data_IF_321175941116
#
_entry.id   IF_321175941116
#
_cell.length_a   1.000
_cell.length_b   1.000
_cell.length_c   1.000
_cell.angle_alpha   90.00
_cell.angle_beta   90.00
_cell.angle_gamma   90.00
#
_symmetry.space_group_name_H-M   'P 1'
#
loop_
_entity.id
_entity.type
_entity.pdbx_description
1 polymer ?
#
# COMPACT_ATOMS: atom_id res chain seq x y z
N UNK A 1 -41.10 -32.24 -30.53
CA UNK A 1 -41.85 -32.67 -29.49
C UNK A 1 -41.64 -33.18 -28.79
N UNK A 2 -40.23 -33.29 -28.10
CA UNK A 2 -39.71 -34.16 -26.75
C UNK A 2 -39.47 -32.86 -25.31
N UNK A 3 -40.63 -32.79 -24.46
CA UNK A 3 -40.53 -32.42 -23.17
C UNK A 3 -39.40 -33.41 -22.77
N UNK A 4 -38.50 -32.65 -22.01
CA UNK A 4 -37.39 -32.95 -21.07
C UNK A 4 -38.04 -32.22 -19.78
N UNK A 5 -38.40 -33.39 -18.93
CA UNK A 5 -39.10 -32.81 -17.35
C UNK A 5 -38.38 -31.86 -16.63
N UNK A 6 -38.91 -31.14 -15.93
CA UNK A 6 -38.09 -30.44 -15.09
C UNK A 6 -37.40 -30.71 -13.96
N UNK A 7 -36.26 -31.25 -13.73
CA UNK A 7 -35.67 -32.09 -12.79
C UNK A 7 -34.83 -30.83 -12.03
N UNK A 8 -35.67 -30.90 -10.84
CA UNK A 8 -34.98 -29.82 -9.74
C UNK A 8 -33.41 -30.24 -9.43
N UNK A 9 -32.68 -29.49 -9.30
CA UNK A 9 -31.27 -29.51 -9.22
C UNK A 9 -31.27 -29.06 -7.64
N UNK A 10 -29.93 -29.71 -7.37
CA UNK A 10 -29.86 -28.84 -5.86
C UNK A 10 -29.38 -27.30 -6.03
N UNK A 11 -29.69 -26.16 -5.11
CA UNK A 11 -30.25 -24.90 -5.24
C UNK A 11 -28.70 -24.06 -5.98
N UNK A 12 -27.82 -24.98 -5.45
CA UNK A 12 -26.01 -24.77 -5.51
C UNK A 12 -25.59 -25.10 -6.93
N UNK A 13 -26.07 -26.55 -7.53
CA UNK A 13 -25.58 -26.23 -8.41
C UNK A 13 -26.36 -26.17 -9.68
N UNK A 14 -27.77 -25.25 -9.08
CA UNK A 14 -28.71 -24.24 -10.15
C UNK A 14 -28.53 -23.11 -10.43
N UNK A 15 -27.50 -23.21 -9.00
CA UNK A 15 -26.72 -21.43 -8.89
C UNK A 15 -26.07 -21.12 -9.81
N UNK A 16 -24.85 -22.17 -9.90
CA UNK A 16 -23.96 -22.24 -10.46
C UNK A 16 -24.16 -22.10 -11.88
N UNK A 17 -24.93 -23.21 -12.68
CA UNK A 17 -25.92 -23.29 -14.22
C UNK A 17 -26.23 -21.97 -14.35
N UNK A 18 -27.05 -21.53 -13.81
CA UNK A 18 -28.08 -20.11 -13.94
C UNK A 18 -26.39 -18.92 -14.33
N UNK A 19 -25.49 -19.20 -13.45
CA UNK A 19 -24.53 -17.64 -13.42
C UNK A 19 -23.67 -18.23 -14.69
N UNK A 20 -23.79 -19.25 -15.49
CA UNK A 20 -23.14 -19.61 -16.48
C UNK A 20 -24.11 -19.43 -17.58
N UNK A 21 -25.34 -19.10 -17.47
CA UNK A 21 -26.06 -18.86 -18.64
C UNK A 21 -26.42 -17.45 -18.77
N UNK A 22 -26.49 -17.14 -17.42
CA UNK A 22 -26.35 -15.31 -17.46
C UNK A 22 -24.65 -14.48 -17.99
N UNK A 23 -24.12 -15.45 -18.42
CA UNK A 23 -22.81 -14.71 -18.64
C UNK A 23 -22.75 -14.38 -19.90
N UNK A 24 -22.34 -13.36 -20.35
CA UNK A 24 -22.31 -12.47 -21.45
C UNK A 24 -20.73 -12.84 -22.35
N UNK A 25 -20.10 -13.27 -22.07
CA UNK A 25 -18.43 -13.67 -22.38
C UNK A 25 -18.25 -14.57 -20.91
N UNK A 26 -17.21 -15.92 -21.64
CA UNK A 26 -16.38 -16.58 -20.22
C UNK A 26 -15.24 -16.76 -21.10
N UNK A 27 -13.97 -16.10 -20.44
CA UNK A 27 -12.92 -16.71 -20.74
C UNK A 27 -12.08 -17.24 -19.69
N UNK A 28 -12.04 -18.79 -19.98
CA UNK A 28 -11.03 -19.24 -19.23
C UNK A 28 -9.85 -19.06 -20.27
N UNK A 29 -8.54 -18.36 -20.14
CA UNK A 29 -7.23 -18.35 -20.61
C UNK A 29 -6.47 -19.29 -20.48
N UNK A 30 -5.93 -19.98 -21.51
CA UNK A 30 -4.67 -21.35 -22.01
C UNK A 30 -5.62 -22.27 -21.19
N UNK A 31 -6.37 -22.77 -21.19
CA UNK A 31 -7.04 -24.24 -21.32
C UNK A 31 -7.60 -24.83 -22.51
N UNK A 32 -7.49 -25.68 -23.51
CA UNK A 32 -8.07 -25.84 -24.96
C UNK A 32 -8.40 -27.59 -24.24
N UNK A 33 -9.87 -27.04 -23.34
CA UNK A 33 -10.47 -29.04 -22.95
C UNK A 33 -11.58 -29.37 -24.00
N UNK A 34 -11.39 -30.24 -23.95
CA UNK A 34 -12.54 -30.92 -25.33
C UNK A 34 -13.79 -31.17 -24.18
N UNK A 35 -14.62 -31.00 -24.57
CA UNK A 35 -15.39 -31.18 -23.64
C UNK A 35 -16.18 -32.78 -23.26
N UNK A 36 -15.63 -33.31 -23.61
CA UNK A 36 -15.91 -35.27 -23.24
C UNK A 36 -14.68 -35.58 -22.42
N UNK A 37 -13.32 -34.69 -22.24
CA UNK A 37 -12.39 -34.75 -21.33
C UNK A 37 -12.77 -34.52 -20.35
N UNK A 38 -13.53 -33.57 -19.88
CA UNK A 38 -13.82 -32.57 -18.29
C UNK A 38 -14.25 -33.51 -17.57
N UNK A 39 -13.43 -34.17 -16.53
CA UNK A 39 -13.79 -35.33 -15.81
C UNK A 39 -13.47 -34.45 -14.57
N UNK A 40 -14.60 -34.57 -13.44
CA UNK A 40 -14.74 -33.37 -11.69
C UNK A 40 -14.61 -34.74 -10.64
N UNK A 41 -13.50 -35.16 -10.05
CA UNK A 41 -13.33 -35.54 -9.30
C UNK A 41 -13.52 -34.82 -7.92
N UNK A 42 -14.73 -35.77 -7.42
CA UNK A 42 -15.49 -35.22 -6.04
C UNK A 42 -14.38 -36.56 -4.86
N UNK A 43 -13.10 -36.29 -4.67
CA UNK A 43 -12.54 -37.27 -3.42
C UNK A 43 -13.53 -37.11 -2.34
N UNK A 44 -14.42 -37.88 -1.72
CA UNK A 44 -14.76 -38.16 -0.31
C UNK A 44 -13.72 -37.78 0.28
N UNK A 45 -13.80 -37.08 1.45
CA UNK A 45 -12.55 -37.27 2.99
C UNK A 45 -12.87 -38.70 3.59
N UNK A 46 -12.04 -38.88 3.70
CA UNK A 46 -12.02 -40.33 4.76
C UNK A 46 -13.00 -39.80 6.29
N UNK A 47 -13.48 -40.73 6.70
CA UNK A 47 -14.52 -40.67 7.54
C UNK A 47 -14.03 -40.18 8.81
N UNK A 48 -14.11 -39.37 9.51
CA UNK A 48 -14.12 -39.24 10.92
C UNK A 48 -15.53 -38.51 11.10
N UNK A 49 -16.45 -38.65 12.35
CA UNK A 49 -17.42 -38.62 12.68
C UNK A 49 -18.62 -37.75 12.21
N UNK A 50 -19.35 -38.77 11.33
CA UNK A 50 -19.93 -38.33 10.52
C UNK A 50 -21.43 -37.78 11.07
N UNK A 51 -22.00 -36.02 11.54
CA UNK A 51 -23.39 -35.75 11.42
C UNK A 51 -24.09 -36.38 11.19
N UNK A 52 -25.76 -36.86 12.03
CA UNK A 52 -26.83 -37.10 11.50
C UNK A 52 -27.33 -36.57 10.10
N UNK A 53 -27.00 -34.95 9.94
CA UNK A 53 -27.47 -34.38 8.49
C UNK A 53 -27.01 -35.19 7.26
N UNK A 54 -25.63 -35.85 7.68
CA UNK A 54 -25.01 -36.17 6.49
C UNK A 54 -25.22 -37.55 6.01
N UNK A 55 -25.60 -38.71 6.96
CA UNK A 55 -26.34 -39.67 6.78
C UNK A 55 -27.22 -39.55 5.79
N UNK A 56 -28.05 -39.02 6.19
CA UNK A 56 -29.43 -38.29 5.04
C UNK A 56 -28.44 -37.55 3.25
N UNK A 57 -27.94 -37.09 3.41
CA UNK A 57 -27.09 -36.41 1.94
C UNK A 57 -26.24 -37.69 0.93
N UNK A 58 -25.90 -38.59 2.46
CA UNK A 58 -25.33 -40.11 1.80
C UNK A 58 -26.23 -40.89 0.66
N UNK A 59 -27.69 -40.98 1.02
CA UNK A 59 -29.10 -41.20 1.12
C UNK A 59 -29.18 -40.97 -0.30
N UNK A 60 -29.51 -39.94 -0.19
CA UNK A 60 -29.86 -39.18 -1.53
C UNK A 60 -28.93 -38.71 -2.44
N UNK A 61 -27.36 -38.80 -2.10
CA UNK A 61 -26.28 -38.88 -3.25
C UNK A 61 -26.53 -40.42 -3.74
N UNK A 62 -26.59 -41.44 -2.93
CA UNK A 62 -26.68 -43.07 -3.44
C UNK A 62 -27.72 -43.06 -4.56
N UNK A 63 -29.01 -42.51 -4.04
CA UNK A 63 -30.12 -42.79 -4.77
C UNK A 63 -30.02 -42.03 -6.16
N UNK A 64 -29.51 -40.95 -5.85
CA UNK A 64 -29.26 -40.39 -7.26
C UNK A 64 -27.85 -40.86 -8.12
N UNK A 65 -27.43 -41.30 -7.71
CA UNK A 65 -26.10 -42.33 -8.65
C UNK A 65 -26.82 -43.43 -9.22
N UNK A 66 -27.86 -43.78 -8.45
CA UNK A 66 -28.23 -44.81 -8.72
C UNK A 66 -29.40 -44.62 -10.36
N UNK A 67 -29.97 -43.77 -10.12
CA UNK A 67 -30.53 -42.96 -10.97
C UNK A 67 -30.02 -42.49 -12.22
N UNK A 68 -28.60 -41.86 -12.16
CA UNK A 68 -27.83 -41.68 -13.56
C UNK A 68 -27.24 -42.44 -13.92
N UNK A 69 -27.20 -43.78 -13.00
CA UNK A 69 -26.73 -45.26 -13.84
C UNK A 69 -27.81 -45.87 -14.83
N UNK A 70 -29.14 -45.48 -14.18
CA UNK A 70 -30.11 -46.17 -15.11
C UNK A 70 -30.44 -45.25 -16.12
N UNK A 71 -30.33 -43.88 -16.18
CA UNK A 71 -30.32 -43.02 -17.33
C UNK A 71 -29.55 -43.15 -18.50
N UNK A 72 -27.65 -43.53 -18.00
CA UNK A 72 -26.91 -44.02 -19.09
C UNK A 72 -27.02 -44.56 -19.17
N UNK A 73 -27.57 -46.01 -18.96
CA UNK A 73 -27.52 -47.55 -19.43
C UNK A 73 -26.12 -48.08 -19.30
N UNK A 74 -25.73 -47.85 -17.63
CA UNK A 74 -24.66 -48.59 -16.99
C UNK A 74 -24.71 -49.60 -16.38
N UNK A 75 -25.01 -50.83 -16.37
CA UNK A 75 -25.03 -52.09 -15.48
C UNK A 75 -24.92 -51.73 -14.18
N UNK A 76 -25.94 -52.31 -13.08
CA UNK A 76 -25.25 -51.90 -11.84
C UNK A 76 -23.96 -52.32 -11.37
N UNK A 77 -23.30 -51.84 -10.60
CA UNK A 77 -22.12 -52.68 -10.18
C UNK A 77 -22.12 -54.16 -9.11
N UNK A 78 -21.88 -54.85 -9.43
CA UNK A 78 -21.84 -55.53 -8.41
C UNK A 78 -21.56 -55.86 -6.96
N UNK A 79 -22.69 -56.18 -6.52
CA UNK A 79 -22.98 -56.33 -4.65
C UNK A 79 -21.42 -56.48 -4.23
N UNK A 80 -21.37 -55.23 -3.41
CA UNK A 80 -19.89 -54.91 -2.76
C UNK A 80 -19.73 -56.66 -1.65
N UNK A 81 -18.84 -57.04 -1.47
CA UNK A 81 -19.24 -57.93 -0.69
C UNK A 81 -19.43 -56.92 0.65
N UNK A 82 -20.15 -58.10 1.88
CA UNK A 82 -20.64 -57.56 3.17
C UNK A 82 -19.79 -57.28 3.80
N UNK A 83 -19.60 -55.58 3.85
CA UNK A 83 -18.41 -55.37 5.05
C UNK A 83 -18.90 -56.01 6.35
N UNK A 84 -17.47 -56.08 6.55
CA UNK A 84 -17.31 -56.56 7.96
C UNK A 84 -18.39 -55.63 9.04
N UNK A 85 -18.87 -56.45 10.30
CA UNK A 85 -19.71 -55.81 11.18
C UNK A 85 -19.28 -54.45 12.22
N UNK A 86 -19.65 -53.68 11.65
CA UNK A 86 -18.77 -52.11 12.25
C UNK A 86 -18.04 -52.65 13.69
N UNK A 87 -16.84 -52.67 14.10
CA UNK A 87 -15.95 -52.23 14.98
C UNK A 87 -17.16 -51.72 15.86
N UNK A 88 -17.59 -52.26 17.45
CA UNK A 88 -18.42 -51.00 18.26
C UNK A 88 -17.28 -49.59 18.23
N UNK A 89 -18.07 -48.80 18.18
CA UNK A 89 -17.59 -47.68 18.14
C UNK A 89 -16.56 -47.22 19.45
N UNK A 90 -15.41 -46.87 18.68
CA UNK A 90 -14.79 -46.77 20.05
C UNK A 90 -15.07 -45.60 20.59
N UNK A 91 -14.84 -45.70 22.12
CA UNK A 91 -15.63 -44.72 23.74
C UNK A 91 -15.41 -43.51 22.98
N UNK A 92 -16.27 -43.20 22.70
CA UNK A 92 -15.88 -41.26 22.75
C UNK A 92 -15.40 -40.85 23.48
N UNK A 93 -13.83 -40.54 23.68
CA UNK A 93 -13.18 -40.16 24.78
C UNK A 93 -13.64 -38.54 24.56
N UNK A 94 -14.17 -38.35 25.86
CA UNK A 94 -14.51 -36.67 25.73
C UNK A 94 -13.95 -36.00 25.13
N UNK A 95 -14.34 -35.44 23.94
CA UNK A 95 -13.16 -34.11 23.37
C UNK A 95 -12.89 -32.87 24.78
N UNK A 96 -12.40 -32.69 25.64
CA UNK A 96 -11.98 -32.25 26.50
C UNK A 96 -12.58 -30.57 26.47
N UNK A 97 -13.95 -30.16 26.91
CA UNK A 97 -14.39 -28.40 26.93
C UNK A 97 -13.25 -27.76 26.40
N UNK A 98 -12.80 -26.91 25.69
CA UNK A 98 -12.05 -25.99 26.00
C UNK A 98 -12.44 -25.04 26.24
N UNK A 99 -11.74 -24.32 27.58
CA UNK A 99 -11.80 -23.34 28.71
C UNK A 99 -12.02 -22.29 27.49
N UNK A 100 -13.56 -21.89 27.98
CA UNK A 100 -14.04 -20.54 26.65
C UNK A 100 -13.43 -19.51 27.58
N UNK A 101 -12.69 -18.72 26.72
CA UNK A 101 -11.89 -17.19 27.54
C UNK A 101 -12.49 -16.29 26.42
N UNK A 102 -13.07 -14.98 27.20
CA UNK A 102 -13.22 -13.96 26.29
C UNK A 102 -12.03 -13.50 26.09
N UNK A 103 -11.83 -13.08 24.30
CA UNK A 103 -11.28 -12.43 23.51
C UNK A 103 -10.73 -10.86 24.07
N UNK A 104 -9.88 -10.73 24.62
CA UNK A 104 -9.42 -8.84 24.90
C UNK A 104 -8.63 -8.84 23.99
N UNK A 105 -8.42 -7.91 23.04
CA UNK A 105 -7.53 -7.41 22.34
C UNK A 105 -6.21 -7.22 23.31
N UNK A 106 -5.22 -7.47 22.50
CA UNK A 106 -3.89 -6.95 23.33
C UNK A 106 -3.49 -5.59 23.42
N UNK A 107 -3.62 -4.95 24.16
CA UNK A 107 -3.53 -3.34 24.09
C UNK A 107 -2.60 -3.10 24.65
N UNK A 108 -1.26 -2.53 24.37
CA UNK A 108 -0.52 -2.22 24.53
C UNK A 108 -0.13 -0.90 25.13
N UNK A 109 0.69 -0.44 26.13
CA UNK A 109 1.03 1.21 26.40
C UNK A 109 2.24 1.52 25.90
N UNK A 110 2.27 2.72 25.22
CA UNK A 110 3.31 3.32 24.18
C UNK A 110 3.86 4.51 25.29
N UNK A 111 5.60 4.26 26.00
CA UNK A 111 5.65 6.03 26.36
C UNK A 111 6.00 6.96 25.01
N UNK A 112 6.50 6.38 24.21
CA UNK A 112 6.57 7.73 23.25
C UNK A 112 5.60 7.71 22.35
N UNK A 113 5.49 9.08 21.52
CA UNK A 113 4.32 9.08 20.36
C UNK A 113 5.17 9.75 19.06
N UNK A 114 4.85 9.54 17.60
CA UNK A 114 5.64 10.20 16.22
C UNK A 114 4.79 11.72 16.63
N UNK A 115 6.07 12.47 16.16
CA UNK A 115 5.42 14.17 15.71
C UNK A 115 4.59 14.36 14.65
N UNK A 116 3.68 15.04 14.77
CA UNK A 116 2.43 15.53 13.64
C UNK A 116 3.22 16.83 12.80
N UNK A 117 3.70 16.16 11.56
CA UNK A 117 4.38 17.62 11.01
C UNK A 117 3.63 18.08 10.13
N UNK A 118 3.11 19.43 9.91
CA UNK A 118 2.66 19.71 9.42
C UNK A 118 3.34 20.66 7.77
N UNK A 119 2.42 20.51 6.87
CA UNK A 119 3.01 20.72 5.52
C UNK A 119 2.59 21.83 4.57
N UNK A 120 3.13 22.91 4.70
CA UNK A 120 1.87 24.03 4.10
C UNK A 120 1.97 24.94 5.31
N UNK A 121 1.66 26.02 4.89
CA UNK A 121 0.99 27.14 5.52
C UNK A 121 -0.22 28.17 4.82
N UNK A 122 -1.04 28.40 5.47
CA UNK A 122 -2.58 29.15 5.06
C UNK A 122 -1.79 30.87 5.31
N UNK A 123 -2.54 31.59 4.98
CA UNK A 123 -2.54 33.21 5.23
C UNK A 123 -2.39 33.68 6.53
N UNK A 124 -3.17 32.81 7.57
CA UNK A 124 -3.58 33.37 8.45
C UNK A 124 -2.33 32.63 9.47
N UNK A 125 -1.26 31.79 8.99
CA UNK A 125 0.25 31.40 9.57
C UNK A 125 1.11 32.01 8.84
N UNK A 126 0.74 33.03 8.04
CA UNK A 126 1.87 33.63 7.06
C UNK A 126 2.35 32.81 6.00
N UNK A 127 1.70 31.79 5.05
CA UNK A 127 1.85 31.49 4.09
C UNK A 127 0.65 31.37 3.00
N UNK A 128 0.82 31.06 1.66
CA UNK A 128 -0.15 31.58 1.05
C UNK A 128 -0.74 30.30 0.38
N UNK A 129 -0.69 28.97 0.74
CA UNK A 129 -1.63 27.97 0.70
C UNK A 129 -3.12 28.13 1.38
N UNK A 130 -3.58 27.31 0.26
CA UNK A 130 -4.73 27.03 0.53
C UNK A 130 -5.72 26.03 1.38
N UNK A 131 -4.56 25.03 1.60
CA UNK A 131 -4.71 23.77 2.72
C UNK A 131 -3.52 23.60 3.21
N UNK A 132 -3.39 22.85 4.71
CA UNK A 132 -2.04 22.29 5.11
C UNK A 132 -2.46 20.31 5.08
N UNK A 133 -1.47 20.01 5.05
CA UNK A 133 -1.51 18.48 4.97
C UNK A 133 -0.37 17.93 6.39
N UNK A 134 -1.02 16.95 7.02
CA UNK A 134 -0.33 16.70 8.46
C UNK A 134 0.13 15.17 7.77
N UNK A 135 1.33 14.77 8.95
CA UNK A 135 1.73 13.10 8.60
C UNK A 135 1.94 12.52 9.96
N UNK A 136 2.26 11.75 10.62
CA UNK A 136 2.22 11.21 11.50
C UNK A 136 1.42 11.37 12.75
N UNK A 137 1.67 11.41 13.83
CA UNK A 137 0.82 11.53 15.21
C UNK A 137 0.35 10.25 15.68
N UNK A 138 1.00 9.48 15.33
CA UNK A 138 1.09 7.98 15.95
C UNK A 138 1.20 7.47 17.07
N UNK A 139 0.55 6.84 17.78
CA UNK A 139 0.81 6.19 18.95
C UNK A 139 1.11 4.75 19.43
N UNK A 140 0.86 4.16 18.48
CA UNK A 140 0.82 2.77 18.44
C UNK A 140 1.17 2.36 17.18
N UNK A 141 1.84 0.93 16.90
CA UNK A 141 2.05 0.17 16.04
C UNK A 141 1.31 0.20 14.61
N UNK A 142 1.85 0.71 13.31
CA UNK A 142 1.20 0.71 11.92
C UNK A 142 -0.49 0.04 11.71
N UNK A 143 -1.38 0.46 12.19
CA UNK A 143 -3.07 0.82 11.78
C UNK A 143 -3.92 -0.66 12.82
N UNK A 144 -2.89 -0.42 13.98
CA UNK A 144 -3.69 -1.28 15.40
C UNK A 144 -4.69 0.03 16.10
N UNK A 145 -5.77 0.00 15.08
CA UNK A 145 -6.99 0.61 14.86
C UNK A 145 -7.62 0.43 16.45
N UNK A 146 -7.48 -1.29 17.07
CA UNK A 146 -7.89 -1.25 18.27
C UNK A 146 -7.54 -0.87 19.38
N UNK A 147 -6.51 -0.22 19.67
CA UNK A 147 -5.61 -0.05 20.53
C UNK A 147 -5.75 2.13 20.19
N UNK A 148 -5.13 2.30 19.12
CA UNK A 148 -5.29 3.96 18.81
C UNK A 148 -5.51 4.07 17.08
N UNK A 149 -7.27 4.75 16.69
CA UNK A 149 -6.80 5.54 15.51
C UNK A 149 -6.10 6.72 15.22
N UNK A 150 -4.94 6.48 13.91
CA UNK A 150 -3.78 7.33 13.80
C UNK A 150 -5.02 8.71 13.29
N UNK A 151 -4.33 10.25 13.95
CA UNK A 151 -5.17 11.14 13.36
C UNK A 151 -4.87 11.75 11.85
N UNK A 152 -3.94 11.34 11.56
CA UNK A 152 -2.98 11.70 9.75
C UNK A 152 -3.77 10.32 9.07
N UNK A 153 -3.96 9.98 7.93
CA UNK A 153 -3.59 8.83 7.35
C UNK A 153 -2.20 8.92 6.29
N UNK A 154 -1.66 7.89 6.04
CA UNK A 154 -0.57 7.93 4.77
C UNK A 154 -1.24 9.14 3.89
N UNK A 155 0.21 10.00 3.44
CA UNK A 155 -0.34 10.89 2.36
C UNK A 155 0.72 10.44 0.99
N UNK A 156 0.12 11.01 -0.25
CA UNK A 156 0.35 10.25 -1.17
C UNK A 156 0.92 11.53 -2.12
N UNK A 157 2.36 11.59 -2.46
CA UNK A 157 2.94 13.10 -3.25
C UNK A 157 3.15 12.23 -4.57
N UNK A 158 2.88 12.99 -5.59
CA UNK A 158 3.27 12.10 -7.27
C UNK A 158 4.33 13.70 -7.62
N UNK A 159 5.41 13.17 -8.51
CA UNK A 159 6.64 13.29 -8.68
C UNK A 159 6.76 14.69 -10.12
N UNK A 160 6.84 15.76 -10.14
CA UNK A 160 6.62 16.59 -10.99
C UNK A 160 8.56 17.08 -11.15
N UNK A 161 8.87 17.19 -12.53
CA UNK A 161 10.29 17.35 -13.03
C UNK A 161 10.51 18.78 -13.40
N UNK A 162 11.20 19.65 -13.17
CA UNK A 162 12.06 20.95 -13.90
C UNK A 162 12.35 20.90 -14.80
N UNK A 163 12.93 19.67 -15.07
CA UNK A 163 13.79 18.84 -16.31
C UNK A 163 13.07 17.92 -16.56
N UNK A 164 12.77 17.03 -17.38
CA UNK A 164 12.42 15.78 -17.82
C UNK A 164 13.51 14.99 -17.75
N UNK A 165 13.64 13.76 -16.64
CA UNK A 165 14.45 12.92 -16.89
C UNK A 165 13.71 11.47 -18.20
N UNK A 166 14.53 10.69 -18.03
CA UNK A 166 14.22 9.66 -19.04
C UNK A 166 13.33 8.73 -17.87
N UNK A 167 12.03 8.58 -18.48
CA UNK A 167 10.98 8.13 -17.84
C UNK A 167 10.56 7.02 -18.82
N UNK A 168 9.99 5.70 -18.42
CA UNK A 168 8.81 4.94 -19.03
C UNK A 168 8.13 5.71 -19.79
N UNK A 169 7.77 4.92 -21.09
CA UNK A 169 6.22 5.59 -22.32
C UNK A 169 5.51 5.27 -21.14
N UNK A 170 5.19 4.45 -20.66
CA UNK A 170 4.43 3.67 -19.57
C UNK A 170 3.79 4.95 -18.47
N UNK A 171 4.49 5.90 -17.85
CA UNK A 171 4.24 7.00 -17.34
C UNK A 171 4.04 8.40 -17.81
N UNK A 172 4.96 8.29 -18.79
CA UNK A 172 5.50 9.37 -19.39
C UNK A 172 3.67 9.47 -20.40
N UNK A 173 3.24 8.80 -21.11
CA UNK A 173 1.75 8.72 -21.88
C UNK A 173 0.72 9.27 -20.44
N UNK A 174 0.78 9.44 -19.61
CA UNK A 174 -0.27 9.75 -18.70
C UNK A 174 0.11 11.89 -18.49
N UNK A 175 0.74 12.51 -18.95
CA UNK A 175 1.39 13.60 -18.85
C UNK A 175 1.74 14.19 -20.20
N UNK A 176 1.78 13.64 -21.14
CA UNK A 176 2.22 14.13 -22.86
C UNK A 176 1.94 15.90 -23.16
N UNK A 177 0.90 15.92 -22.71
CA UNK A 177 0.42 17.36 -22.97
C UNK A 177 0.46 18.59 -21.95
N UNK A 178 0.59 18.04 -20.92
CA UNK A 178 1.41 18.40 -19.55
C UNK A 178 2.95 18.92 -19.06
N UNK A 179 3.86 17.51 -19.61
CA UNK A 179 4.91 17.68 -19.86
C UNK A 179 6.03 19.04 -19.90
N UNK A 180 5.31 19.90 -20.25
CA UNK A 180 5.87 21.47 -20.88
C UNK A 180 5.72 22.64 -19.68
N UNK A 181 3.86 21.94 -19.07
CA UNK A 181 4.05 23.04 -18.74
C UNK A 181 3.62 22.70 -17.50
N UNK A 182 4.38 23.23 -16.15
CA UNK A 182 4.76 22.82 -14.91
C UNK A 182 3.33 22.93 -13.55
N UNK A 183 2.95 24.08 -14.14
CA UNK A 183 1.15 24.38 -13.33
C UNK A 183 0.60 23.18 -13.72
N UNK A 184 0.19 23.11 -15.08
CA UNK A 184 -1.00 22.10 -15.39
C UNK A 184 -0.57 20.60 -15.32
N UNK A 185 0.87 20.36 -14.90
CA UNK A 185 1.39 18.88 -14.94
C UNK A 185 0.91 18.98 -12.97
N UNK A 186 1.19 19.71 -12.28
CA UNK A 186 0.71 19.72 -10.82
C UNK A 186 -0.58 19.70 -10.78
N UNK A 187 -1.40 20.58 -11.12
CA UNK A 187 -2.71 20.61 -11.67
C UNK A 187 -3.24 19.05 -11.75
N UNK A 188 -2.87 18.34 -12.85
CA UNK A 188 -3.07 17.08 -12.97
C UNK A 188 -2.86 16.12 -12.08
N UNK A 189 -1.61 15.71 -11.43
CA UNK A 189 -1.94 15.21 -10.18
C UNK A 189 -2.17 15.67 -8.98
N UNK A 190 -3.34 16.57 -9.24
CA UNK A 190 -3.77 17.07 -7.74
C UNK A 190 -5.61 16.15 -8.15
N UNK A 191 -6.12 16.95 -9.51
CA UNK A 191 -7.36 17.15 -9.75
C UNK A 191 -7.65 16.07 -10.23
N UNK A 192 -6.67 14.94 -11.70
CA UNK A 192 -7.09 13.68 -12.17
C UNK A 192 -6.52 12.42 -11.16
N UNK A 193 -5.82 12.64 -10.82
CA UNK A 193 -4.96 11.49 -9.91
C UNK A 193 -5.07 11.68 -8.75
N UNK A 194 -5.66 12.30 -8.04
CA UNK A 194 -5.81 12.84 -6.54
C UNK A 194 -4.51 12.99 -5.39
N UNK A 195 -3.78 13.19 -6.15
CA UNK A 195 -2.47 12.70 -5.10
C UNK A 195 -2.83 13.91 -4.20
N UNK A 196 -2.16 14.01 -2.82
CA UNK A 196 -2.54 14.46 -1.95
C UNK A 196 -1.67 16.52 -1.90
N UNK A 197 0.21 16.14 -2.50
CA UNK A 197 1.01 16.65 -2.78
C UNK A 197 1.58 16.40 -4.00
N UNK A 198 2.47 17.35 -4.48
CA UNK A 198 3.76 16.66 -5.55
C UNK A 198 5.14 17.54 -4.78
N UNK A 199 5.85 16.52 -5.45
CA UNK A 199 7.28 16.73 -5.63
C UNK A 199 7.98 17.46 -6.72
N UNK A 200 8.56 18.70 -6.32
CA UNK A 200 8.60 19.03 -7.52
C UNK A 200 10.50 19.06 -7.27
N UNK A 201 11.16 18.48 -8.08
CA UNK A 201 12.04 17.74 -8.47
C UNK A 201 13.27 18.71 -9.43
N UNK A 202 14.07 19.28 -8.88
CA UNK A 202 14.99 20.43 -9.53
C UNK A 202 16.18 19.74 -10.24
N UNK A 203 15.97 18.55 -11.04
CA UNK A 203 16.86 18.32 -11.67
C UNK A 203 18.13 18.63 -12.10
N UNK A 204 17.47 19.93 -13.19
CA UNK A 204 18.26 20.83 -13.85
C UNK A 204 19.44 21.44 -12.83
N UNK A 205 19.57 21.36 -11.63
CA UNK A 205 20.62 21.97 -10.41
C UNK A 205 21.90 21.11 -10.46
N UNK A 206 21.71 19.85 -10.81
CA UNK A 206 22.40 18.52 -11.01
C UNK A 206 24.39 19.61 -11.84
N UNK A 207 25.56 19.69 -11.23
CA UNK A 207 26.30 19.80 -11.22
C UNK A 207 26.55 19.06 -12.42
N UNK A 208 26.38 17.52 -12.58
CA UNK A 208 26.71 16.83 -14.09
C UNK A 208 25.90 16.90 -15.56
N UNK A 209 24.42 17.54 -15.51
CA UNK A 209 23.37 17.68 -16.29
C UNK A 209 23.34 19.34 -16.83
N UNK A 210 22.21 19.94 -16.25
CA UNK A 210 22.50 21.72 -16.67
C UNK A 210 23.32 22.52 -15.53
N UNK A 211 23.60 22.27 -14.15
CA UNK A 211 24.07 23.09 -13.31
C UNK A 211 23.74 24.29 -13.11
N UNK A 212 22.29 24.44 -13.35
CA UNK A 212 21.24 25.62 -13.24
C UNK A 212 21.71 26.43 -11.78
N UNK A 213 21.79 27.73 -11.65
CA UNK A 213 22.11 28.40 -10.75
C UNK A 213 20.85 28.34 -9.51
N UNK A 214 21.13 28.84 -8.10
CA UNK A 214 20.48 28.02 -7.20
C UNK A 214 18.97 29.37 -7.54
N UNK A 215 19.38 30.37 -7.68
CA UNK A 215 18.73 31.64 -7.48
C UNK A 215 17.96 31.56 -9.23
N UNK A 216 18.13 31.02 -10.27
CA UNK A 216 16.91 30.21 -10.89
C UNK A 216 15.80 29.28 -10.90
N UNK A 217 16.67 28.17 -9.97
CA UNK A 217 15.66 27.17 -9.29
C UNK A 217 14.44 27.63 -8.21
N UNK A 218 15.21 28.54 -7.07
CA UNK A 218 14.18 29.48 -6.36
C UNK A 218 12.82 30.30 -6.97
N UNK A 219 13.59 30.83 -8.18
CA UNK A 219 12.49 31.51 -8.97
C UNK A 219 11.16 30.44 -9.57
N UNK A 220 12.11 29.35 -10.16
CA UNK A 220 11.07 28.30 -10.77
C UNK A 220 9.95 28.10 -9.56
N UNK A 221 10.03 27.58 -8.47
CA UNK A 221 10.00 27.00 -7.21
C UNK A 221 8.75 28.17 -6.99
N UNK A 222 9.36 29.13 -6.22
CA UNK A 222 8.31 30.86 -6.40
C UNK A 222 7.51 30.79 -7.10
N UNK A 223 7.61 30.75 -8.86
CA UNK A 223 6.89 31.01 -9.87
C UNK A 223 5.20 29.52 -10.15
N UNK A 224 6.02 28.59 -9.83
CA UNK A 224 5.28 27.31 -9.30
C UNK A 224 3.79 27.59 -8.10
N UNK A 225 4.47 27.87 -7.18
CA UNK A 225 3.59 28.36 -6.08
C UNK A 225 2.82 29.43 -6.15
N UNK A 226 3.11 30.63 -6.64
CA UNK A 226 2.15 31.28 -7.07
C UNK A 226 0.75 31.42 -7.87
N UNK A 227 0.77 30.03 -8.25
CA UNK A 227 0.11 30.16 -9.31
C UNK A 227 -0.42 28.60 -8.92
N UNK A 228 -0.68 27.71 -7.66
CA UNK A 228 -0.94 26.36 -7.29
C UNK A 228 -1.44 26.72 -5.70
N UNK A 229 -2.34 26.16 -5.20
CA UNK A 229 -2.66 26.22 -3.81
C UNK A 229 -2.24 25.25 -2.95
N UNK A 230 -1.61 24.36 -3.25
CA UNK A 230 -1.06 23.02 -2.41
C UNK A 230 0.23 23.48 -2.09
N UNK A 231 0.37 22.87 -0.82
CA UNK A 231 1.92 22.70 -0.51
C UNK A 231 2.58 21.75 -1.50
N UNK A 232 4.05 21.71 -1.31
CA UNK A 232 4.60 21.04 -2.24
C UNK A 232 5.87 20.37 -1.19
N UNK A 233 6.58 19.67 -1.70
CA UNK A 233 7.63 18.94 -1.20
C UNK A 233 8.41 19.54 -2.68
N UNK A 234 9.88 20.36 -2.11
CA UNK A 234 11.01 20.54 -3.36
C UNK A 234 12.39 19.27 -3.13
N UNK A 235 12.42 18.62 -4.01
CA UNK A 235 13.21 17.77 -4.65
C UNK A 235 14.66 18.22 -5.19
N UNK A 236 15.67 18.29 -4.39
CA UNK A 236 16.98 18.60 -4.85
C UNK A 236 17.46 17.80 -6.24
N UNK A 237 18.29 17.87 -6.37
CA UNK A 237 19.95 17.12 -7.83
C UNK A 237 20.24 15.66 -7.14
N UNK A 238 20.21 15.83 -5.53
CA UNK A 238 20.90 14.84 -4.92
C UNK A 238 22.30 14.88 -4.67
N UNK A 239 22.93 15.80 -5.66
CA UNK A 239 24.38 16.13 -4.95
C UNK A 239 24.27 17.13 -3.72
N UNK A 240 25.07 16.91 -2.39
CA UNK A 240 25.28 17.51 -1.31
C UNK A 240 25.71 18.93 -1.29
N UNK A 241 26.40 19.65 -2.21
CA UNK A 241 26.94 20.31 -1.66
C UNK A 241 25.98 21.61 -2.72
N UNK A 242 25.64 21.77 -3.96
CA UNK A 242 24.83 21.77 -4.48
C UNK A 242 23.43 22.29 -4.02
N UNK A 243 22.74 21.23 -3.88
CA UNK A 243 21.56 21.04 -2.76
C UNK A 243 21.51 22.18 -1.84
N UNK A 244 22.37 22.39 -0.91
CA UNK A 244 22.51 22.96 0.13
C UNK A 244 22.49 24.42 -0.11
N UNK A 245 23.18 24.96 -1.22
CA UNK A 245 22.68 26.19 -1.72
C UNK A 245 21.48 26.49 -2.11
N UNK A 246 21.16 25.62 -2.92
CA UNK A 246 19.89 25.16 -3.76
C UNK A 246 18.55 25.79 -2.37
N UNK A 247 18.44 24.95 -1.54
CA UNK A 247 17.68 25.09 -0.37
C UNK A 247 17.81 26.54 -0.16
N UNK A 248 19.11 26.67 0.26
CA UNK A 248 19.29 28.27 0.59
C UNK A 248 18.12 28.84 0.11
N UNK A 249 18.70 29.73 -1.01
CA UNK A 249 17.93 30.58 -1.63
C UNK A 249 16.41 30.01 -1.98
N UNK A 250 15.72 28.62 -2.17
CA UNK A 250 14.86 28.15 -2.32
C UNK A 250 14.12 28.56 -0.66
N UNK A 251 14.77 28.28 0.28
CA UNK A 251 14.07 28.79 1.76
C UNK A 251 13.42 29.83 1.70
N UNK A 252 14.40 30.71 1.39
CA UNK A 252 15.06 32.57 1.71
C UNK A 252 13.64 33.27 0.84
N UNK A 253 13.35 32.77 -0.44
CA UNK A 253 12.50 33.22 -1.24
C UNK A 253 11.12 32.36 -0.99
N UNK A 254 10.52 31.59 -0.27
CA UNK A 254 9.67 30.71 -0.24
C UNK A 254 9.12 30.41 1.33
N UNK A 255 10.24 31.92 2.38
CA UNK A 255 9.97 31.93 3.65
C UNK A 255 8.92 32.03 4.42
N UNK A 256 7.90 30.91 4.99
CA UNK A 256 6.75 31.45 5.28
C UNK A 256 5.66 30.35 5.18
N UNK A 257 6.05 29.72 3.69
CA UNK A 257 4.97 28.83 2.79
C UNK A 257 5.15 27.43 3.62
N UNK A 258 5.92 26.74 4.63
CA UNK A 258 6.27 25.68 5.29
C UNK A 258 6.31 24.47 4.26
N UNK A 259 7.10 24.92 3.45
CA UNK A 259 7.24 23.74 2.34
C UNK A 259 8.23 22.54 2.84
N UNK A 260 8.45 21.28 2.34
CA UNK A 260 9.80 20.23 2.39
C UNK A 260 11.16 20.14 1.65
N UNK A 261 12.04 20.27 2.51
CA UNK A 261 12.92 20.31 1.73
C UNK A 261 13.40 18.60 1.69
N UNK A 262 13.72 18.34 0.52
CA UNK A 262 13.93 16.72 0.00
C UNK A 262 15.60 16.66 -0.83
N UNK A 263 16.04 16.37 -0.16
CA UNK A 263 16.74 15.62 1.01
C UNK A 263 18.32 16.28 1.94
N UNK A 264 18.19 16.13 3.23
CA UNK A 264 19.32 16.06 3.84
C UNK A 264 19.80 15.27 4.34
N UNK A 265 21.26 14.78 3.58
CA UNK A 265 21.60 13.67 4.35
C UNK A 265 22.97 13.76 4.94
N UNK A 266 23.80 12.74 5.31
CA UNK A 266 24.96 13.02 6.50
C UNK A 266 26.32 13.99 5.81
N UNK A 267 26.22 13.94 4.31
CA UNK A 267 27.22 14.61 3.77
C UNK A 267 27.20 15.38 3.54
N UNK A 268 26.14 16.69 4.31
CA UNK A 268 26.36 17.97 3.55
C UNK A 268 26.29 18.24 4.70
N UNK A 269 26.64 19.86 4.92
CA UNK A 269 26.75 20.80 6.28
C UNK A 269 24.82 20.58 7.01
N UNK A 270 25.13 19.13 7.59
CA UNK A 270 23.88 19.52 8.47
C UNK A 270 23.40 20.53 9.10
N UNK A 271 24.13 20.87 9.88
CA UNK A 271 23.49 22.47 10.97
C UNK A 271 23.72 23.09 9.98
N UNK A 272 24.39 23.82 8.76
CA UNK A 272 24.15 24.70 8.25
C UNK A 272 22.39 24.94 7.41
N UNK A 273 22.49 23.29 7.02
CA UNK A 273 21.21 22.71 6.53
C UNK A 273 20.10 23.21 6.81
N UNK A 274 19.90 22.60 8.38
CA UNK A 274 18.90 23.02 9.53
C UNK A 274 18.22 24.11 9.69
N UNK A 275 19.52 25.06 10.02
CA UNK A 275 19.39 26.34 10.22
C UNK A 275 18.64 27.17 8.89
N UNK A 276 18.88 27.06 7.83
CA UNK A 276 18.44 27.98 6.59
C UNK A 276 17.49 27.01 6.42
N UNK A 277 16.82 26.12 6.54
CA UNK A 277 15.54 25.62 6.95
C UNK A 277 14.70 26.37 7.88
N UNK A 278 14.83 25.44 8.88
CA UNK A 278 14.22 26.01 9.93
C UNK A 278 14.06 27.60 10.13
N UNK A 279 14.82 28.66 9.70
CA UNK A 279 14.67 29.97 9.98
C UNK A 279 13.50 30.53 9.12
N UNK A 280 13.30 29.65 8.15
CA UNK A 280 12.34 29.92 7.14
C UNK A 280 10.88 29.89 7.45
N UNK A 281 11.05 28.50 8.43
CA UNK A 281 10.32 27.84 8.52
C UNK A 281 9.48 26.45 7.72
N UNK A 282 10.58 26.13 7.02
CA UNK A 282 10.22 24.92 6.43
C UNK A 282 10.48 23.65 6.61
N UNK A 283 9.81 22.50 6.16
CA UNK A 283 10.50 21.20 7.08
C UNK A 283 11.08 20.40 6.21
N UNK A 284 12.03 19.12 6.65
CA UNK A 284 12.93 18.70 6.07
C UNK A 284 12.87 16.98 5.66
N UNK A 285 13.06 16.77 4.76
CA UNK A 285 13.32 15.21 4.65
C UNK A 285 15.12 14.49 4.78
N UNK A 286 15.38 13.97 5.47
CA UNK A 286 16.47 13.31 6.63
C UNK A 286 16.51 12.28 5.63
N UNK A 287 17.10 12.10 4.61
CA UNK A 287 18.01 10.66 4.08
C UNK A 287 18.84 9.91 4.77
N UNK A 288 19.31 9.20 5.46
CA UNK A 288 19.63 7.72 5.36
C UNK A 288 19.52 6.79 4.54
N UNK A 289 20.88 6.38 4.34
CA UNK A 289 20.84 4.76 3.52
C UNK A 289 21.07 3.48 4.34
N UNK A 290 19.55 3.19 4.24
CA UNK A 290 19.22 1.62 5.11
C UNK A 290 19.85 1.68 6.39
N UNK A 291 20.37 2.39 7.20
CA UNK A 291 21.34 1.86 8.47
C UNK A 291 21.02 3.05 9.41
N UNK A 292 20.34 2.10 10.38
CA UNK A 292 18.97 2.75 11.72
C UNK A 292 20.04 3.81 12.48
N UNK A 293 21.56 3.21 12.60
CA UNK A 293 22.18 4.52 13.04
C UNK A 293 22.65 5.55 12.67
N UNK A 294 22.90 5.81 11.39
CA UNK A 294 22.72 6.90 10.33
C UNK A 294 21.44 7.51 10.78
N UNK A 295 20.53 7.14 10.62
CA UNK A 295 19.03 7.65 10.84
C UNK A 295 19.55 8.41 12.23
N UNK A 296 19.63 7.79 13.49
CA UNK A 296 19.93 8.46 14.25
C UNK A 296 20.97 9.59 14.46
N UNK A 297 21.70 9.41 14.13
CA UNK A 297 22.62 10.46 13.99
C UNK A 297 22.11 11.46 12.79
N UNK A 298 21.54 11.25 11.90
CA UNK A 298 21.28 12.53 11.49
C UNK A 298 20.07 13.49 11.75
N UNK A 299 19.30 12.70 12.73
CA UNK A 299 18.42 12.99 12.91
C UNK A 299 18.25 13.93 14.47
N UNK A 300 19.28 13.24 15.03
CA UNK A 300 19.69 13.84 16.61
C UNK A 300 20.94 15.56 15.75
N UNK A 301 21.46 15.08 14.96
CA UNK A 301 22.45 16.22 14.23
C UNK A 301 21.38 17.42 14.18
N UNK A 302 20.45 16.86 13.03
CA UNK A 302 19.22 18.39 12.94
C UNK A 302 18.52 18.68 14.04
N UNK A 303 18.72 17.89 15.15
CA UNK A 303 17.64 18.16 16.52
C UNK A 303 18.51 19.17 17.40
N UNK A 304 19.56 18.86 17.05
CA UNK A 304 20.86 19.61 18.20
C UNK A 304 21.44 21.08 17.23
N UNK A 305 20.74 20.81 15.77
CA UNK A 305 20.95 22.18 15.12
C UNK A 305 19.92 22.92 15.41
N UNK A 306 18.65 22.51 15.88
CA UNK A 306 17.62 23.74 16.35
C UNK A 306 16.77 23.24 15.40
N UNK A 307 16.56 21.85 14.91
CA UNK A 307 15.51 21.38 13.97
C UNK A 307 14.38 21.33 15.23
N UNK A 308 12.93 21.49 14.69
CA UNK A 308 11.67 21.09 15.85
C UNK A 308 11.51 19.74 15.18
N UNK A 309 11.26 18.64 16.19
CA UNK A 309 10.73 17.93 16.03
C UNK A 309 9.16 17.44 14.82
N UNK A 310 9.13 18.56 15.25
CA UNK A 310 7.47 18.38 14.04
C UNK A 310 7.61 19.21 12.59
N UNK A 311 8.55 19.45 12.31
CA UNK A 311 9.10 19.64 11.51
C UNK A 311 10.41 18.57 10.63
N UNK A 312 10.64 17.32 10.90
CA UNK A 312 11.71 16.30 11.06
C UNK A 312 10.47 15.12 10.16
N UNK A 313 11.04 14.83 9.01
CA UNK A 313 10.33 13.88 8.24
C UNK A 313 11.69 12.60 7.89
N UNK A 314 11.90 11.40 8.29
CA UNK A 314 12.78 10.32 8.18
C UNK A 314 12.53 10.20 6.44
N UNK A 315 13.52 9.71 5.99
CA UNK A 315 14.00 8.62 4.84
C UNK A 315 14.73 7.79 5.00
N UNK A 316 14.27 6.43 5.31
CA UNK A 316 15.47 5.94 5.97
C UNK A 316 15.86 5.01 4.56
N UNK A 317 15.78 5.47 3.36
CA UNK A 317 15.94 4.87 2.07
C UNK A 317 15.01 3.69 2.19
N UNK A 318 14.45 3.71 0.89
CA UNK A 318 13.58 3.13 0.00
C UNK A 318 14.65 1.96 -1.04
N UNK A 319 14.50 0.53 -0.84
CA UNK A 319 14.75 -0.47 -1.49
C UNK A 319 13.38 -1.12 -2.52
N UNK A 320 13.70 -0.95 -3.42
CA UNK A 320 11.98 -1.27 -4.21
C UNK A 320 12.28 -2.87 -4.16
N UNK A 321 10.77 -3.21 -4.53
CA UNK A 321 10.28 -4.68 -4.54
C UNK A 321 11.26 -5.51 -4.91
N UNK A 322 11.83 -6.27 -4.50
CA UNK A 322 12.60 -7.44 -5.37
C UNK A 322 14.23 -6.98 -5.44
N UNK A 323 14.67 -5.67 -4.80
CA UNK A 323 15.66 -4.77 -4.46
C UNK A 323 15.90 -4.14 -3.26
N UNK A 324 15.87 -4.92 -2.51
CA UNK A 324 16.48 -4.83 -0.64
C UNK A 324 14.94 -3.79 -0.26
N UNK A 325 14.06 -4.41 -0.38
CA UNK A 325 12.56 -3.94 0.06
C UNK A 325 12.21 -4.48 1.37
N UNK A 326 13.13 -5.06 2.06
CA UNK A 326 13.20 -6.31 3.38
C UNK A 326 13.83 -5.70 4.35
N UNK A 327 14.90 -4.74 3.93
CA UNK A 327 15.82 -4.20 4.79
C UNK A 327 15.11 -2.77 4.92
N UNK A 328 14.33 -2.18 4.20
CA UNK A 328 13.67 -1.21 4.27
C UNK A 328 12.44 -1.43 4.71
N UNK A 329 12.12 -2.13 5.45
CA UNK A 329 10.66 -2.72 5.63
C UNK A 329 11.66 -2.97 7.52
N UNK A 330 12.25 -3.63 7.48
CA UNK A 330 12.70 -3.69 8.92
C UNK A 330 13.37 -2.69 9.65
N UNK A 331 14.14 -1.84 8.90
CA UNK A 331 14.10 -0.38 9.61
C UNK A 331 13.03 0.27 9.56
N UNK A 332 12.02 0.70 8.85
CA UNK A 332 10.92 1.38 9.22
C UNK A 332 10.37 0.85 10.25
N UNK A 333 9.94 -0.27 10.26
CA UNK A 333 9.23 -1.04 11.70
C UNK A 333 10.28 -0.48 13.18
N UNK A 334 11.83 -0.62 12.89
CA UNK A 334 12.06 -0.49 14.30
C UNK A 334 12.67 0.91 14.81
N UNK A 335 12.49 1.93 13.66
CA UNK A 335 12.47 3.57 13.76
C UNK A 335 11.37 3.94 14.44
N UNK A 336 9.90 2.90 13.84
CA UNK A 336 8.72 2.83 14.50
C UNK A 336 8.29 2.72 15.89
N UNK A 337 8.94 1.63 16.16
CA UNK A 337 9.27 0.72 17.48
C UNK A 337 10.38 1.45 18.39
N UNK A 338 11.03 2.26 17.94
CA UNK A 338 12.13 2.75 19.08
C UNK A 338 11.35 4.49 19.08
N UNK A 339 10.64 4.82 18.26
CA UNK A 339 10.04 6.12 18.62
C UNK A 339 9.10 5.79 19.40
N UNK A 340 7.80 5.12 19.37
CA UNK A 340 6.96 4.74 20.23
C UNK A 340 7.20 4.38 21.82
N UNK A 341 8.73 3.88 21.62
CA UNK A 341 9.30 3.53 23.08
C UNK A 341 10.40 4.48 23.72
N UNK A 342 10.40 5.35 23.50
CA UNK A 342 10.42 6.57 23.75
C UNK A 342 12.30 7.40 23.20
N UNK A 343 12.82 6.60 22.27
CA UNK A 343 13.55 7.51 21.35
C UNK A 343 13.09 8.44 20.63
N UNK A 344 13.75 9.48 21.59
CA UNK A 344 13.41 10.56 20.97
C UNK A 344 13.67 11.20 19.49
N UNK A 345 14.78 10.71 19.25
CA UNK A 345 15.31 10.95 17.78
C UNK A 345 15.08 9.56 16.81
N UNK A 346 13.62 9.13 17.08
CA UNK A 346 13.21 8.40 16.24
C UNK A 346 11.54 8.68 16.19
N UNK A 347 11.01 10.11 16.84
CA UNK A 347 9.57 10.44 17.36
C UNK A 347 9.27 11.34 16.16
N UNK A 348 9.64 10.83 14.76
CA UNK A 348 9.82 11.37 13.57
C UNK A 348 8.82 10.35 12.54
N UNK A 349 7.88 11.22 11.85
CA UNK A 349 7.19 10.86 10.35
C UNK A 349 8.39 9.81 9.49
N UNK A 350 7.83 9.07 9.13
CA UNK A 350 8.80 8.07 8.07
C UNK A 350 8.33 8.66 6.56
N UNK A 351 8.93 8.97 5.92
CA UNK A 351 9.09 8.61 4.20
C UNK A 351 9.24 7.46 3.72
N UNK A 352 8.73 7.44 2.58
CA UNK A 352 8.77 6.54 1.50
C UNK A 352 8.77 7.02 0.23
N UNK A 353 10.16 6.30 -0.36
CA UNK A 353 10.44 6.96 -2.24
C UNK A 353 9.95 5.72 -2.63
N UNK A 354 8.74 5.28 -2.59
CA UNK A 354 8.53 4.15 -3.79
C UNK A 354 7.92 4.30 -4.78
N UNK A 355 8.76 5.61 -5.45
CA UNK A 355 9.72 5.79 -7.17
C UNK A 355 10.53 4.93 -7.07
N UNK A 356 11.33 4.64 -6.33
CA UNK A 356 12.19 3.78 -6.55
C UNK A 356 12.01 2.36 -7.34
N UNK A 357 10.81 1.55 -6.93
CA UNK A 357 10.48 0.50 -7.52
C UNK A 357 10.45 0.52 -9.09
N UNK A 358 10.79 1.95 -9.70
CA UNK A 358 11.01 2.24 -11.31
C UNK A 358 12.39 2.21 -11.66
N UNK A 359 13.30 1.56 -10.73
CA UNK A 359 14.77 1.27 -11.12
C UNK A 359 14.87 -0.35 -11.36
N UNK A 360 13.96 -0.85 -10.98
CA UNK A 360 13.84 -2.25 -10.93
C UNK A 360 13.47 -2.69 -12.79
N UNK A 361 13.91 -3.20 -13.14
CA UNK A 361 14.25 -3.47 -14.95
C UNK A 361 12.69 -4.46 -15.01
N UNK A 362 12.46 -5.09 -14.07
CA UNK A 362 10.27 -5.20 -14.08
C UNK A 362 9.52 -4.49 -14.11
N UNK A 363 10.17 -3.41 -13.43
CA UNK A 363 8.70 -2.33 -14.17
C UNK A 363 8.54 -1.48 -15.49
N UNK A 364 9.74 -1.93 -16.13
CA UNK A 364 9.48 -1.29 -17.48
C UNK A 364 10.52 -1.68 -18.54
N UNK A 365 11.00 -2.67 -18.14
CA UNK A 365 11.82 -3.22 -19.89
C UNK A 365 11.07 -4.32 -19.94
N UNK A 366 10.64 -4.71 -21.25
CA UNK A 366 9.54 -5.47 -22.22
C UNK A 366 10.20 -6.99 -21.82
N UNK A 367 9.78 -7.63 -21.36
CA UNK A 367 9.54 -9.36 -21.18
C UNK A 367 8.36 -10.02 -21.25
N UNK A 368 8.58 -11.15 -22.17
CA UNK A 368 7.00 -11.58 -22.85
C UNK A 368 6.71 -12.76 -21.72
N UNK A 369 7.63 -13.21 -20.96
CA UNK A 369 7.67 -14.30 -19.90
C UNK A 369 7.29 -13.61 -18.48
N UNK A 370 7.60 -12.09 -18.50
CA UNK A 370 6.92 -11.52 -17.11
C UNK A 370 5.37 -10.98 -17.91
N UNK A 371 4.40 -10.61 -18.69
CA UNK A 371 3.93 -10.38 -19.13
C UNK A 371 3.78 -8.53 -19.51
N UNK A 372 2.90 -7.91 -19.04
CA UNK A 372 2.75 -6.39 -20.03
C UNK A 372 3.28 -5.72 -18.87
N UNK A 373 4.42 -4.61 -19.21
CA UNK A 373 5.52 -3.82 -18.32
C UNK A 373 3.48 -2.76 -18.04
N UNK A 374 2.78 -2.43 -18.87
CA UNK A 374 1.48 -1.66 -18.22
C UNK A 374 0.95 -1.81 -17.23
N UNK A 375 1.10 -2.87 -16.83
CA UNK A 375 0.61 -3.72 -15.60
C UNK A 375 1.61 -3.83 -14.10
N UNK A 376 2.63 -4.60 -14.82
CA UNK A 376 3.86 -4.86 -13.81
C UNK A 376 4.20 -3.68 -13.31
N UNK A 377 4.62 -2.45 -14.16
CA UNK A 377 5.11 -1.21 -13.79
C UNK A 377 4.43 -0.74 -12.19
N UNK A 378 3.18 -0.09 -12.45
CA UNK A 378 2.55 0.21 -11.33
C UNK A 378 2.03 -0.49 -9.91
N UNK A 379 1.91 -2.09 -10.50
CA UNK A 379 2.45 -3.54 -9.23
C UNK A 379 3.21 -2.86 -8.67
N UNK A 380 4.38 -2.76 -9.34
CA UNK A 380 5.97 -2.82 -8.71
C UNK A 380 5.73 -2.05 -7.40
N UNK A 381 5.71 -0.31 -8.06
CA UNK A 381 5.19 0.60 -7.61
C UNK A 381 4.16 0.63 -6.08
N UNK A 382 3.38 0.03 -6.33
CA UNK A 382 1.94 -0.10 -5.91
C UNK A 382 2.67 -1.06 -4.23
N UNK A 383 3.27 -2.16 -4.96
CA UNK A 383 3.58 -2.92 -3.82
C UNK A 383 4.96 -2.71 -2.92
N UNK A 384 5.52 -1.89 -3.46
CA UNK A 384 7.13 -1.44 -2.97
C UNK A 384 5.95 -0.34 -1.35
N UNK A 385 5.24 0.77 -2.06
CA UNK A 385 4.40 1.77 -1.28
C UNK A 385 3.52 0.67 0.00
N UNK A 386 3.07 -0.34 -0.54
CA UNK A 386 2.35 -0.53 0.49
C UNK A 386 3.07 -1.79 1.47
N UNK A 387 3.75 -2.53 1.18
CA UNK A 387 4.93 -2.96 2.30
C UNK A 387 5.46 -2.22 2.89
N UNK A 388 6.05 -0.74 2.47
CA UNK A 388 6.35 0.00 3.36
C UNK A 388 5.39 0.92 4.44
N UNK A 389 4.26 0.57 3.94
CA UNK A 389 2.98 1.57 4.57
C UNK A 389 2.84 0.73 5.35
N UNK A 390 2.64 -0.56 5.42
CA UNK A 390 2.49 -1.74 6.62
C UNK A 390 3.30 -1.61 7.22
N UNK A 391 4.65 -1.18 7.22
CA UNK A 391 6.13 -1.09 7.98
C UNK A 391 6.00 0.72 9.14
N UNK A 392 4.98 1.54 8.27
CA UNK A 392 4.65 2.79 9.19
C UNK A 392 5.28 4.10 8.25
N UNK A 393 5.23 3.60 7.06
CA UNK A 393 5.60 5.03 6.42
C UNK A 393 4.04 5.98 6.53
N UNK A 394 4.78 7.57 6.56
CA UNK A 394 3.42 8.22 6.54
C UNK A 394 3.69 9.38 5.37
N UNK A 395 4.65 9.40 4.75
CA UNK A 395 4.63 10.21 3.07
C UNK A 395 5.36 9.34 2.05
N UNK A 396 4.77 9.29 1.08
CA UNK A 396 4.63 8.64 -0.14
C UNK A 396 5.15 9.18 -1.24
N UNK A 397 6.79 9.30 -1.62
CA UNK A 397 6.76 9.76 -3.04
C UNK A 397 6.48 8.68 -4.01
N UNK A 398 5.85 9.04 -5.25
CA UNK A 398 5.35 8.30 -6.33
C UNK A 398 5.51 9.25 -7.76
N UNK A 399 5.44 8.05 -8.59
CA UNK A 399 5.76 8.81 -9.79
C UNK A 399 4.92 8.30 -10.68
N UNK A 400 4.02 6.96 -10.68
CA UNK A 400 3.27 6.63 -11.87
C UNK A 400 1.38 6.80 -10.98
N UNK A 401 0.53 7.42 -11.92
CA UNK A 401 -0.53 8.03 -11.30
C UNK A 401 -1.90 6.89 -10.52
N UNK A 402 -1.77 6.01 -11.78
CA UNK A 402 -2.31 4.59 -11.17
C UNK A 402 -2.34 4.03 -9.79
N UNK A 403 -0.88 3.95 -9.85
CA UNK A 403 0.32 3.52 -8.26
C UNK A 403 -0.57 4.63 -7.11
N UNK A 404 -0.79 5.37 -7.18
CA UNK A 404 -0.53 6.77 -6.69
C UNK A 404 -1.88 6.55 -6.04
N UNK A 405 -3.16 6.23 -6.93
CA UNK A 405 -4.13 6.42 -7.04
C UNK A 405 -4.63 5.43 -5.78
N UNK A 406 -4.25 4.35 -6.16
CA UNK A 406 -4.38 2.65 -5.84
C UNK A 406 -3.81 2.76 -4.25
N UNK A 407 -2.71 3.46 -3.80
CA UNK A 407 -2.26 3.47 -2.63
C UNK A 407 -2.99 3.84 -1.88
N UNK A 408 -3.01 5.63 -2.50
CA UNK A 408 -4.14 6.51 -1.72
C UNK A 408 -4.96 5.57 -1.62
N UNK A 409 -6.31 5.24 -1.90
CA UNK A 409 -6.90 4.51 -1.29
C UNK A 409 -7.20 3.48 -0.76
N UNK A 410 -5.80 2.57 -0.62
CA UNK A 410 -5.69 1.51 0.55
C UNK A 410 -5.13 2.24 1.65
N UNK A 411 -4.41 3.73 1.19
CA UNK A 411 -4.37 4.12 2.94
C UNK A 411 -5.52 4.83 3.65
N UNK A 412 -6.81 5.09 2.58
CA UNK A 412 -7.94 6.04 3.23
C UNK A 412 -8.81 4.26 3.60
N UNK A 413 -8.52 3.41 3.29
CA UNK A 413 -9.34 1.98 4.10
C UNK A 413 -8.80 1.76 5.45
N UNK A 414 -7.23 1.61 5.43
CA UNK A 414 -6.48 1.63 6.57
C UNK A 414 -6.73 1.99 7.44
N UNK A 415 -7.26 3.87 7.48
CA UNK A 415 -6.74 4.74 8.15
C UNK A 415 -8.44 5.23 8.81
N UNK A 416 -9.41 4.46 8.27
CA UNK A 416 -11.09 4.62 8.80
C UNK A 416 -11.02 4.07 9.98
N UNK A 417 -11.81 4.85 10.84
CA UNK A 417 -12.15 4.74 12.46
C UNK A 417 -12.37 3.10 12.49
N UNK A 418 -12.32 3.05 14.16
CA UNK A 418 -12.80 1.36 14.40
C UNK A 418 -14.05 1.35 14.00
N UNK A 419 -13.72 -0.27 13.05
CA UNK A 419 -15.72 -0.57 13.29
C UNK A 419 -16.27 -1.03 14.51
N UNK A 420 -17.22 0.30 14.30
CA UNK A 420 -18.31 0.18 15.82
C UNK A 420 -19.42 -0.73 15.37
N UNK A 421 -19.13 -1.45 14.47
CA UNK A 421 -20.32 -2.79 14.17
C UNK A 421 -20.04 -3.32 15.58
N UNK A 422 -21.19 -3.97 16.05
CA UNK A 422 -20.83 -5.50 17.03
C UNK A 422 -20.29 -6.10 15.67
N UNK A 423 -19.45 -7.15 16.05
CA UNK A 423 -18.90 -8.29 15.33
C UNK A 423 -19.83 -9.64 15.87
N UNK A 424 -20.59 -9.73 14.80
CA UNK A 424 -21.38 -10.80 14.66
C UNK A 424 -20.43 -11.75 14.30
N UNK A 425 -20.47 -12.93 15.88
CA UNK A 425 -19.78 -14.07 15.12
C UNK A 425 -20.83 -15.11 14.42
N UNK A 426 -20.21 -15.02 12.72
CA UNK A 426 -20.64 -16.08 12.23
C UNK A 426 -19.99 -17.73 12.59
N UNK A 427 -21.02 -18.13 12.72
CA UNK A 427 -20.35 -19.40 12.83
C UNK A 427 -19.38 -19.99 11.79
N UNK A 428 -18.30 -20.63 11.74
CA UNK A 428 -17.03 -20.53 11.13
C UNK A 428 -17.23 -20.97 9.60
N UNK A 429 -18.40 -22.05 9.83
CA UNK A 429 -18.64 -22.69 8.49
C UNK A 429 -20.21 -22.17 7.78
N UNK A 430 -19.92 -21.06 8.06
CA UNK A 430 -21.75 -20.19 7.35
C UNK A 430 -20.74 -19.01 6.62
N UNK A 431 -19.14 -18.92 6.17
CA UNK A 431 -18.79 -18.21 6.03
C UNK A 431 -19.20 -17.65 4.26
N UNK A 432 -19.24 -18.47 3.78
CA UNK A 432 -19.67 -18.47 2.81
C UNK A 432 -20.95 -17.62 2.52
N UNK A 433 -22.10 -18.17 2.67
CA UNK A 433 -23.68 -17.94 3.14
C UNK A 433 -23.84 -16.70 3.13
N UNK A 434 -23.25 -16.16 4.54
CA UNK A 434 -23.17 -14.67 5.20
C UNK A 434 -23.28 -13.99 4.24
N UNK A 435 -24.22 -13.07 4.12
CA UNK A 435 -24.15 -11.75 3.17
C UNK A 435 -23.91 -10.41 4.44
N UNK A 436 -22.35 -10.45 4.00
CA UNK A 436 -21.49 -9.42 4.75
C UNK A 436 -21.71 -7.90 4.65
#
# INVERSE_FOLDING_TARGET
MVRVAKEKYPKEVKSFLDTLDEAKELELRDVEILAEELVLHLVPQAAQAVPPSVHQAHAYLEEAVKLLRQALGIPAAPPSAPLAPPSPPAPTVPVPELVKTAFEPPVFSYPGSIAEVQIGATSTEGGTRGKVIKVGGEKCPPFYRFEFVPPNRPVIALDVFDVLPPLPKTIKSYYRDVLKDHVAWVNRCIEEFKADLVTLHLISTDPAIENRPAAEAAKFVRKVLDQIDIPVIVGGSGNPEKDLVVFEEVSKVTSGERLVMASVTIDMDVAKAAQTISQHGHNVIALAFLDINQVKELNRKLLDAGMPKDHIITDPSTGGLGYGIEYTFSVMERMRLAGLMGDETMQVPISCAATNAWAAREAWMEMAEWGPREYRGPLWEITTGLVNMLAGADLFMMLHPLAAMTLRKIAEVLAKPKVEKELKEIAYEKWASAKL
#
